data_IF_967816941826
#
_entry.id   IF_967816941826
#
_cell.length_a   1.000
_cell.length_b   1.000
_cell.length_c   1.000
_cell.angle_alpha   90.00
_cell.angle_beta   90.00
_cell.angle_gamma   90.00
#
_symmetry.space_group_name_H-M   'P 1'
#
loop_
_entity.id
_entity.type
_entity.pdbx_description
1 polymer ?
#
# COMPACT_ATOMS: atom_id res chain seq x y z
N UNK A 1 12.35 -21.48 41.86
CA UNK A 1 12.70 -21.47 41.07
C UNK A 1 12.76 -19.99 39.93
N UNK A 2 13.66 -19.45 39.49
CA UNK A 2 14.04 -17.92 38.99
C UNK A 2 14.00 -18.26 37.70
N UNK A 3 13.14 -18.13 36.62
CA UNK A 3 13.76 -17.90 35.01
C UNK A 3 14.43 -16.65 34.89
N UNK A 4 15.50 -16.88 34.84
CA UNK A 4 16.50 -15.58 33.77
C UNK A 4 15.60 -15.40 32.25
N UNK A 5 15.27 -13.62 32.42
CA UNK A 5 15.45 -13.13 30.57
C UNK A 5 16.75 -13.65 30.27
N UNK A 6 17.05 -13.30 29.26
CA UNK A 6 18.20 -13.35 28.07
C UNK A 6 18.50 -11.95 27.85
N UNK A 7 19.80 -11.34 28.04
CA UNK A 7 20.19 -9.85 27.83
C UNK A 7 20.14 -9.30 26.46
N UNK A 8 19.69 -8.32 26.41
CA UNK A 8 19.82 -7.25 24.99
C UNK A 8 21.57 -7.13 24.76
N UNK A 9 22.49 -7.94 24.31
CA UNK A 9 23.74 -7.94 23.86
C UNK A 9 23.68 -8.23 22.40
N UNK A 10 24.45 -7.49 21.48
CA UNK A 10 24.17 -7.90 19.91
C UNK A 10 24.60 -6.39 18.59
N UNK A 11 24.01 -5.46 18.92
CA UNK A 11 24.44 -4.38 18.41
C UNK A 11 25.74 -5.00 17.06
N UNK A 12 25.57 -5.50 16.20
CA UNK A 12 26.29 -5.20 15.51
C UNK A 12 26.12 -3.93 14.62
N UNK A 13 27.16 -3.43 14.70
CA UNK A 13 27.46 -2.35 13.76
C UNK A 13 27.81 -2.55 11.82
N UNK A 14 26.96 -1.90 11.26
CA UNK A 14 27.11 -1.93 9.89
C UNK A 14 28.73 -1.99 9.74
N UNK A 15 29.13 -2.75 9.05
CA UNK A 15 30.27 -2.76 8.30
C UNK A 15 29.83 -3.23 7.11
N UNK A 16 29.37 -2.56 6.42
CA UNK A 16 29.39 -2.43 4.79
C UNK A 16 30.58 -1.46 4.68
N UNK A 17 31.26 -1.96 3.77
CA UNK A 17 32.44 -0.33 3.31
C UNK A 17 31.88 0.84 3.33
N UNK A 18 32.59 1.83 3.53
CA UNK A 18 31.95 3.30 3.17
C UNK A 18 32.24 3.71 2.35
N UNK A 19 32.13 3.02 1.04
CA UNK A 19 32.42 3.37 -0.56
C UNK A 19 31.29 3.06 -1.42
N UNK A 20 30.38 4.19 -1.39
CA UNK A 20 29.50 4.68 -2.15
C UNK A 20 27.98 4.04 -2.21
N UNK A 21 28.03 4.57 -1.08
CA UNK A 21 26.30 5.12 -1.09
C UNK A 21 25.28 5.59 -2.85
N UNK A 22 25.20 4.68 -3.32
CA UNK A 22 24.61 5.50 -4.59
C UNK A 22 23.37 7.08 -3.85
N UNK A 23 24.04 7.72 -4.21
CA UNK A 23 22.75 9.11 -4.00
C UNK A 23 21.76 9.30 -5.64
N UNK A 24 20.69 8.99 -5.69
CA UNK A 24 20.05 8.42 -6.59
C UNK A 24 19.75 10.00 -7.66
N UNK A 25 20.08 10.23 -9.02
CA UNK A 25 19.15 11.29 -9.52
C UNK A 25 17.79 11.21 -9.73
N UNK A 26 17.09 9.86 -9.85
CA UNK A 26 15.42 9.70 -10.37
C UNK A 26 15.34 9.05 -8.42
N UNK A 27 13.79 9.96 -7.83
CA UNK A 27 13.52 9.02 -6.45
C UNK A 27 12.18 9.38 -6.37
N UNK A 28 11.06 8.52 -6.43
CA UNK A 28 9.72 8.60 -6.53
C UNK A 28 9.29 7.46 -5.14
N UNK A 29 7.98 8.45 -4.78
CA UNK A 29 7.03 7.54 -4.05
C UNK A 29 6.26 7.39 -4.23
N UNK A 30 5.63 5.78 -4.32
CA UNK A 30 4.13 5.70 -4.83
C UNK A 30 2.99 5.48 -3.46
N UNK A 31 2.22 6.02 -3.29
CA UNK A 31 0.90 4.95 -2.58
C UNK A 31 0.32 3.85 -3.76
N UNK A 32 0.39 2.80 -2.67
CA UNK A 32 0.15 1.61 -3.88
C UNK A 32 -0.86 1.01 -2.72
N UNK A 33 -1.90 -0.03 -3.72
CA UNK A 33 -2.45 -1.34 -2.71
C UNK A 33 -2.16 -2.36 -3.63
N UNK A 34 -1.90 -3.75 -2.53
CA UNK A 34 -1.10 -4.80 -3.02
C UNK A 34 -2.72 -5.51 -3.52
N UNK A 35 -2.72 -5.71 -4.68
CA UNK A 35 -4.07 -7.10 -5.40
C UNK A 35 -3.84 -8.36 -4.30
N UNK A 36 -4.42 -8.67 -3.57
CA UNK A 36 -4.25 -10.04 -2.73
C UNK A 36 -4.75 -11.15 -3.69
N UNK A 37 -3.19 -12.05 -3.97
CA UNK A 37 -4.01 -13.46 -4.90
C UNK A 37 -5.35 -14.40 -4.72
N UNK A 38 -6.27 -13.84 -3.31
CA UNK A 38 -7.09 -14.48 -2.72
C UNK A 38 -8.38 -14.17 -4.01
N UNK A 39 -8.09 -12.86 -4.29
CA UNK A 39 -9.24 -12.14 -5.13
C UNK A 39 -9.43 -13.07 -6.58
N UNK A 40 -8.73 -13.28 -7.41
CA UNK A 40 -8.44 -14.50 -8.22
C UNK A 40 -9.19 -15.61 -8.13
N UNK A 41 -9.20 -16.38 -7.15
CA UNK A 41 -9.85 -17.77 -6.73
C UNK A 41 -10.87 -18.29 -5.91
N UNK A 42 -11.81 -16.63 -4.84
CA UNK A 42 -13.01 -16.14 -4.56
C UNK A 42 -14.28 -16.23 -5.04
N UNK A 43 -13.88 -15.11 -6.74
CA UNK A 43 -14.94 -14.13 -7.21
C UNK A 43 -15.04 -14.39 -8.32
N UNK A 44 -16.19 -14.54 -9.29
CA UNK A 44 -16.97 -14.78 -10.32
C UNK A 44 -16.56 -13.04 -10.71
N UNK A 45 -15.68 -12.47 -11.13
CA UNK A 45 -15.65 -10.98 -11.50
C UNK A 45 -16.52 -11.36 -13.05
N UNK A 46 -16.96 -10.33 -12.77
CA UNK A 46 -17.27 -8.79 -13.95
C UNK A 46 -17.15 -7.32 -13.45
N UNK A 47 -17.81 -7.33 -12.50
CA UNK A 47 -18.59 -6.10 -11.96
C UNK A 47 -19.62 -6.52 -10.92
N UNK A 48 -19.70 -5.63 -9.21
CA UNK A 48 -20.60 -6.04 -8.58
C UNK A 48 -22.29 -5.87 -9.18
N UNK A 49 -23.06 -7.20 -8.95
CA UNK A 49 -23.72 -7.27 -10.43
C UNK A 49 -24.80 -6.38 -11.07
N UNK A 50 -24.71 -6.13 -12.30
CA UNK A 50 -25.64 -5.21 -13.16
C UNK A 50 -25.13 -4.67 -14.17
N UNK A 51 -23.84 -5.10 -14.89
CA UNK A 51 -23.91 -4.69 -16.19
C UNK A 51 -22.62 -5.26 -16.59
N UNK A 52 -22.90 -6.62 -17.08
CA UNK A 52 -22.33 -7.92 -18.14
C UNK A 52 -21.91 -6.46 -19.39
N UNK A 53 -20.17 -7.01 -19.26
CA UNK A 53 -19.76 -6.55 -20.77
C UNK A 53 -19.46 -7.74 -21.06
N UNK A 54 -19.58 -8.49 -22.12
CA UNK A 54 -19.48 -9.37 -22.92
C UNK A 54 -18.24 -10.23 -23.09
N UNK A 55 -18.02 -11.49 -23.41
CA UNK A 55 -16.86 -12.60 -23.30
C UNK A 55 -15.81 -11.43 -23.57
N UNK A 56 -15.95 -10.96 -25.01
CA UNK A 56 -15.46 -10.27 -25.91
C UNK A 56 -14.40 -9.45 -24.85
N UNK A 57 -14.80 -8.33 -24.30
CA UNK A 57 -14.87 -7.34 -23.51
C UNK A 57 -13.74 -7.97 -22.10
N UNK A 58 -14.10 -9.12 -21.77
CA UNK A 58 -13.20 -10.13 -20.42
C UNK A 58 -12.01 -10.44 -21.49
N UNK A 59 -11.66 -10.50 -22.66
CA UNK A 59 -10.78 -10.63 -23.76
C UNK A 59 -9.39 -9.38 -23.45
N UNK A 60 -10.23 -8.14 -23.55
CA UNK A 60 -9.50 -7.14 -23.47
C UNK A 60 -9.08 -6.88 -22.30
N UNK A 61 -9.21 -7.73 -20.90
CA UNK A 61 -8.53 -7.46 -20.02
C UNK A 61 -7.54 -8.21 -19.96
N UNK A 62 -5.89 -7.38 -20.11
CA UNK A 62 -5.07 -8.46 -20.03
C UNK A 62 -4.70 -8.80 -18.80
N UNK A 63 -5.41 -10.26 -18.72
CA UNK A 63 -4.66 -11.15 -17.30
C UNK A 63 -2.92 -10.95 -17.62
N UNK A 64 -2.57 -9.84 -16.39
CA UNK A 64 -0.95 -9.96 -16.84
C UNK A 64 -0.77 -11.28 -16.54
N UNK A 65 0.10 -11.55 -17.83
CA UNK A 65 1.24 -13.25 -17.65
C UNK A 65 1.83 -13.30 -16.63
N UNK A 66 1.01 -13.93 -15.29
CA UNK A 66 2.12 -14.41 -14.66
C UNK A 66 1.51 -14.51 -13.06
N UNK A 67 1.07 -15.52 -12.49
CA UNK A 67 0.63 -15.28 -10.86
C UNK A 67 2.48 -15.91 -10.66
N UNK A 68 2.98 -14.76 -9.25
CA UNK A 68 3.27 -15.11 -8.21
C UNK A 68 3.19 -14.95 -6.82
N UNK A 69 3.40 -15.34 -5.71
CA UNK A 69 3.75 -15.02 -4.82
C UNK A 69 4.64 -14.84 -3.91
N UNK A 70 5.56 -14.82 -2.56
CA UNK A 70 6.02 -13.94 -2.32
C UNK A 70 7.98 -14.73 -2.37
N UNK A 71 9.04 -13.45 -2.25
CA UNK A 71 10.20 -14.10 -1.45
C UNK A 71 11.48 -14.46 -2.77
N UNK A 72 10.92 -14.24 -3.97
CA UNK A 72 12.73 -13.74 -4.63
C UNK A 72 12.60 -12.74 -5.16
N UNK A 73 13.67 -12.19 -4.91
CA UNK A 73 14.55 -10.96 -5.93
C UNK A 73 14.20 -11.05 -7.49
N UNK A 74 13.45 -10.26 -7.45
CA UNK A 74 12.64 -10.44 -9.13
C UNK A 74 11.08 -11.17 -9.02
N UNK A 75 10.07 -11.15 -8.24
CA UNK A 75 8.83 -11.25 -7.76
C UNK A 75 8.45 -10.40 -7.31
N UNK A 76 7.37 -9.39 -8.32
CA UNK A 76 6.60 -8.24 -7.51
C UNK A 76 5.30 -8.39 -6.82
N UNK A 77 4.62 -8.10 -6.08
CA UNK A 77 3.48 -8.24 -5.42
C UNK A 77 2.53 -6.91 -6.47
N UNK A 78 1.44 -8.15 -6.84
CA UNK A 78 0.70 -6.97 -8.35
C UNK A 78 0.29 -5.67 -7.30
N UNK A 79 0.90 -4.74 -7.65
CA UNK A 79 0.49 -3.12 -7.35
C UNK A 79 -0.49 -2.62 -7.98
N UNK A 80 -1.08 -1.77 -7.16
CA UNK A 80 -1.89 -0.77 -7.88
C UNK A 80 -1.76 0.62 -7.97
N UNK A 81 -0.71 1.70 -8.38
CA UNK A 81 -0.57 3.03 -7.70
C UNK A 81 -1.75 3.42 -7.51
N UNK A 82 -1.86 4.31 -6.85
CA UNK A 82 -3.04 5.32 -6.50
C UNK A 82 -2.82 6.69 -6.80
N UNK A 83 -3.17 6.78 -8.11
CA UNK A 83 -3.02 8.23 -8.71
C UNK A 83 -4.11 9.18 -8.91
N UNK A 84 -4.01 10.45 -9.32
CA UNK A 84 -5.30 10.86 -10.07
C UNK A 84 -5.71 10.31 -11.42
N UNK A 85 -5.11 9.60 -11.83
CA UNK A 85 -5.08 9.34 -13.58
C UNK A 85 -5.85 7.93 -13.72
N UNK A 86 -6.49 7.20 -12.68
CA UNK A 86 -6.91 5.92 -12.36
C UNK A 86 -8.35 5.94 -13.30
N UNK A 87 -8.81 5.48 -14.34
CA UNK A 87 -9.80 4.75 -14.85
C UNK A 87 -10.80 4.74 -13.79
N UNK A 88 -12.90 4.42 -13.95
CA UNK A 88 -13.02 4.16 -13.30
C UNK A 88 -13.19 2.07 -12.39
N UNK A 89 -12.65 1.94 -13.53
CA UNK A 89 -12.33 0.46 -13.37
C UNK A 89 -11.21 0.10 -12.44
N UNK A 90 -10.53 0.70 -12.31
CA UNK A 90 -9.28 0.70 -11.92
C UNK A 90 -9.57 0.81 -10.50
N UNK A 91 -10.13 2.56 -10.42
CA UNK A 91 -10.84 2.47 -8.48
C UNK A 91 -11.94 1.15 -8.27
N UNK A 92 -12.38 0.78 -9.09
CA UNK A 92 -13.10 -0.55 -8.40
C UNK A 92 -12.39 -1.48 -7.89
N UNK A 93 -11.23 -1.83 -8.58
CA UNK A 93 -10.24 -2.93 -8.51
C UNK A 93 -10.03 -2.62 -7.28
N UNK A 94 -9.29 -1.25 -6.67
CA UNK A 94 -8.64 -0.89 -5.55
C UNK A 94 -10.09 -0.91 -4.27
N UNK A 95 -11.25 -0.54 -4.67
CA UNK A 95 -12.15 -1.29 -3.85
C UNK A 95 -12.51 -2.45 -3.72
N UNK A 96 -12.41 -3.14 -4.39
CA UNK A 96 -12.39 -4.87 -4.13
C UNK A 96 -11.27 -5.19 -3.51
N UNK A 97 -10.30 -4.56 -3.57
CA UNK A 97 -9.09 -5.08 -2.51
C UNK A 97 -9.56 -4.97 -1.47
N UNK A 98 -9.60 -3.60 -1.04
CA UNK A 98 -10.07 -2.90 0.55
C UNK A 98 -11.26 -4.43 0.85
N UNK A 99 -12.46 -4.35 -0.34
CA UNK A 99 -13.29 -5.25 0.60
C UNK A 99 -12.86 -6.25 0.66
N UNK A 100 -11.95 -7.38 0.27
CA UNK A 100 -11.41 -8.62 0.28
C UNK A 100 -10.59 -8.75 1.57
N UNK A 101 -9.56 -7.70 1.64
CA UNK A 101 -8.79 -7.23 3.07
C UNK A 101 -9.22 -7.80 4.47
N UNK A 102 -9.13 -8.67 4.57
CA UNK A 102 -9.17 -9.07 6.14
C UNK A 102 -10.23 -10.20 6.30
N UNK A 103 -10.69 -10.63 5.33
CA UNK A 103 -11.39 -11.75 4.89
C UNK A 103 -10.80 -13.39 4.89
N UNK A 104 -11.49 -13.96 6.02
CA UNK A 104 -11.32 -15.49 5.57
C UNK A 104 -11.67 -15.89 4.68
N UNK A 105 -11.03 -17.03 4.06
CA UNK A 105 -11.48 -17.55 3.02
C UNK A 105 -12.61 -18.55 3.09
N UNK A 106 -13.86 -18.42 3.86
CA UNK A 106 -15.19 -18.90 4.20
C UNK A 106 -16.26 -17.76 4.77
N UNK A 107 -15.64 -16.87 4.20
CA UNK A 107 -16.43 -15.76 4.66
C UNK A 107 -17.47 -15.52 3.18
N UNK A 108 -18.72 -15.62 3.54
CA UNK A 108 -19.59 -14.84 2.70
C UNK A 108 -19.54 -14.29 2.22
N UNK A 109 -19.53 -13.84 1.05
CA UNK A 109 -19.18 -12.70 0.12
C UNK A 109 -20.39 -12.06 -0.56
N UNK A 110 -21.51 -10.99 -0.25
CA UNK A 110 -22.23 -10.35 0.09
C UNK A 110 -22.39 -10.05 -1.64
N UNK A 111 -23.66 -10.22 -2.08
CA UNK A 111 -23.88 -10.03 -3.75
C UNK A 111 -23.93 -9.08 -4.09
N UNK A 112 -24.09 -7.68 -3.63
CA UNK A 112 -24.23 -6.32 -3.91
C UNK A 112 -23.47 -5.27 -3.39
N UNK A 113 -22.94 -3.98 -3.80
CA UNK A 113 -22.31 -3.47 -3.63
C UNK A 113 -22.59 -2.32 -2.20
N UNK A 114 -24.01 -2.32 -2.61
CA UNK A 114 -24.56 -2.31 -1.04
C UNK A 114 -24.13 -2.54 0.32
N UNK A 115 -24.14 -4.01 0.27
CA UNK A 115 -23.85 -4.72 1.15
C UNK A 115 -22.45 -4.33 1.47
N UNK A 116 -21.94 -4.54 0.76
CA UNK A 116 -20.16 -5.02 1.25
C UNK A 116 -19.88 -3.09 1.33
N UNK A 117 -20.47 -2.15 1.02
CA UNK A 117 -20.23 -0.76 1.36
C UNK A 117 -20.68 -0.67 2.99
N UNK A 118 -21.79 -1.11 3.66
CA UNK A 118 -21.90 -1.15 4.61
C UNK A 118 -21.13 -2.07 5.58
N UNK A 119 -20.83 -3.11 5.36
CA UNK A 119 -19.76 -3.60 6.14
C UNK A 119 -18.12 -3.11 6.13
N UNK A 120 -17.79 -2.27 5.09
CA UNK A 120 -16.92 -1.35 5.31
C UNK A 120 -16.68 -0.71 6.11
N UNK A 121 -17.88 0.42 6.11
CA UNK A 121 -18.45 1.35 7.04
C UNK A 121 -18.54 0.75 8.30
N UNK A 122 -19.25 -0.72 8.96
CA UNK A 122 -19.45 -1.26 9.87
C UNK A 122 -17.76 -1.46 10.49
N UNK A 123 -16.81 -1.79 9.78
CA UNK A 123 -15.55 -2.01 10.54
C UNK A 123 -14.71 -0.71 11.14
N UNK A 124 -14.09 -1.52 12.44
CA UNK A 124 -13.54 -0.22 13.24
C UNK A 124 -12.40 1.15 12.69
N UNK A 125 -11.71 0.31 12.21
CA UNK A 125 -10.57 0.73 10.56
C UNK A 125 -10.67 -0.24 9.63
N UNK A 126 -10.59 0.29 8.71
CA UNK A 126 -10.39 -0.09 7.22
C UNK A 126 -8.74 -0.10 7.05
N UNK A 127 -8.16 -1.36 6.81
CA UNK A 127 -6.99 -1.63 6.67
C UNK A 127 -6.88 -2.11 5.21
N UNK A 128 -5.57 -1.81 5.00
CA UNK A 128 -5.23 -2.76 3.12
C UNK A 128 -4.30 -2.68 2.69
N UNK A 129 -3.57 -3.97 2.36
CA UNK A 129 -2.11 -4.16 2.12
C UNK A 129 -1.90 -3.43 0.94
N UNK A 130 -0.48 -2.69 0.87
CA UNK A 130 0.12 -1.77 0.21
C UNK A 130 0.49 -0.93 0.84
N UNK A 131 0.62 0.54 1.08
CA UNK A 131 1.61 1.33 1.81
C UNK A 131 2.46 2.31 0.58
N UNK A 132 3.63 2.71 1.20
CA UNK A 132 4.59 3.16 0.08
C UNK A 132 5.21 2.21 -0.56
N UNK A 133 5.21 2.22 -1.90
CA UNK A 133 6.59 1.85 -3.06
C UNK A 133 7.27 2.83 -3.15
N UNK A 134 9.26 2.52 -3.13
CA UNK A 134 9.80 3.75 -3.61
C UNK A 134 10.61 3.18 -4.55
N UNK A 135 10.71 3.83 -5.66
CA UNK A 135 11.58 3.85 -6.99
C UNK A 135 12.51 4.69 -6.91
N UNK A 136 13.63 3.99 -7.54
CA UNK A 136 14.77 4.72 -7.86
C UNK A 136 15.50 4.10 -9.33
N UNK A 137 15.95 5.30 -9.94
CA UNK A 137 16.20 5.56 -11.49
C UNK A 137 15.01 4.60 -12.31
N UNK A 138 13.64 4.71 -11.84
CA UNK A 138 12.53 3.46 -12.42
C UNK A 138 12.60 2.24 -12.14
N UNK A 139 13.92 1.83 -10.86
CA UNK A 139 13.71 0.27 -10.36
C UNK A 139 13.17 0.41 -8.99
N UNK A 140 12.45 -0.14 -8.50
CA UNK A 140 11.55 -0.43 -7.34
C UNK A 140 12.66 -1.31 -6.11
N UNK A 141 12.79 -0.64 -5.65
CA UNK A 141 13.40 -0.81 -4.28
C UNK A 141 13.25 -0.99 -2.95
N UNK A 142 12.13 -0.78 -2.74
CA UNK A 142 11.29 -0.80 -1.49
C UNK A 142 9.28 -1.32 -1.99
N UNK A 143 9.29 -2.58 -1.94
CA UNK A 143 7.74 -2.72 -1.97
C UNK A 143 7.14 -2.73 -0.69
N UNK A 144 6.15 -2.59 -0.97
CA UNK A 144 5.16 -2.63 0.01
C UNK A 144 4.85 -4.05 0.77
N UNK A 145 4.40 -3.94 1.91
CA UNK A 145 4.09 -5.57 2.87
C UNK A 145 2.75 -5.59 2.73
N UNK A 146 1.83 -6.93 3.04
CA UNK A 146 0.35 -6.78 3.05
C UNK A 146 0.31 -6.30 4.67
N UNK A 147 1.29 -6.44 5.26
CA UNK A 147 0.72 -6.33 7.23
C UNK A 147 1.07 -4.38 6.93
N UNK A 148 2.10 -3.63 6.51
CA UNK A 148 2.47 -2.13 6.93
C UNK A 148 1.36 -1.73 5.52
N UNK A 149 0.29 -1.54 6.12
CA UNK A 149 -0.43 -0.89 4.99
C UNK A 149 -0.86 0.55 4.49
N UNK A 150 -1.18 1.10 3.55
CA UNK A 150 -1.55 2.09 3.39
C UNK A 150 -2.09 2.84 3.95
N UNK A 151 -3.33 2.49 5.57
CA UNK A 151 -3.17 3.41 6.23
C UNK A 151 -2.02 4.08 7.17
N UNK A 152 -0.67 3.37 7.36
CA UNK A 152 0.21 3.75 8.32
C UNK A 152 1.32 4.46 7.18
N UNK A 153 0.82 4.99 5.83
CA UNK A 153 1.79 5.45 4.95
C UNK A 153 2.23 6.50 5.73
N UNK A 154 1.74 7.78 6.46
CA UNK A 154 1.77 9.22 7.37
C UNK A 154 2.88 8.78 8.26
N UNK A 155 2.97 7.58 8.57
CA UNK A 155 4.50 7.03 9.48
C UNK A 155 5.30 7.81 8.82
N UNK A 156 5.74 7.64 7.54
CA UNK A 156 6.82 8.05 7.51
C UNK A 156 7.23 9.76 7.17
N UNK A 157 5.83 10.60 7.00
CA UNK A 157 6.40 11.88 7.44
C UNK A 157 6.37 12.03 8.67
N UNK A 158 5.52 11.04 9.58
CA UNK A 158 6.07 11.47 11.71
C UNK A 158 7.37 11.47 11.53
N UNK A 159 8.04 9.96 11.05
CA UNK A 159 9.57 9.65 11.38
C UNK A 159 10.41 10.95 10.68
N UNK A 160 10.04 10.87 9.65
CA UNK A 160 10.48 12.79 9.03
C UNK A 160 10.74 13.87 10.46
N UNK A 161 9.73 14.11 11.14
CA UNK A 161 9.23 15.00 12.05
C UNK A 161 9.62 14.23 13.23
N UNK A 162 10.94 13.59 13.49
CA UNK A 162 11.27 13.12 14.77
C UNK A 162 10.69 11.71 15.60
N UNK A 163 9.68 11.40 14.43
CA UNK A 163 8.98 10.52 15.23
C UNK A 163 9.75 9.10 14.99
N UNK A 164 8.83 7.80 15.41
CA UNK A 164 9.82 6.83 15.80
C UNK A 164 9.97 6.42 14.50
N UNK A 165 10.74 5.18 13.89
CA UNK A 165 10.75 4.13 12.96
C UNK A 165 9.71 3.98 12.29
N UNK A 166 8.80 4.24 10.78
CA UNK A 166 7.77 3.38 10.84
C UNK A 166 7.69 2.22 10.71
N UNK A 167 6.78 1.09 10.88
CA UNK A 167 6.73 0.04 11.04
C UNK A 167 6.81 -0.83 10.13
N UNK A 168 7.83 -1.68 8.88
CA UNK A 168 7.99 -2.29 7.70
C UNK A 168 7.03 -3.51 7.36
N UNK A 169 6.45 -3.42 7.84
CA UNK A 169 5.71 -5.13 7.97
C UNK A 169 6.82 -5.82 8.98
N UNK A 170 6.12 -7.13 8.20
CA UNK A 170 7.14 -8.86 8.89
C UNK A 170 7.77 -8.82 8.02
N UNK A 171 8.37 -10.33 7.65
CA UNK A 171 9.80 -10.61 7.47
C UNK A 171 9.29 -11.35 5.96
N UNK A 172 10.55 -10.16 5.10
CA UNK A 172 11.45 -9.63 5.04
C UNK A 172 11.21 -8.09 5.96
N UNK A 173 11.94 -7.71 6.52
CA UNK A 173 11.29 -6.52 7.00
C UNK A 173 11.93 -5.31 6.39
N UNK A 174 11.01 -4.61 6.43
CA UNK A 174 11.33 -3.59 5.79
C UNK A 174 12.18 -2.07 6.81
N UNK A 175 13.31 -2.00 6.61
CA UNK A 175 13.92 -1.09 7.60
C UNK A 175 13.99 0.83 6.95
N UNK A 176 13.16 1.43 7.57
CA UNK A 176 13.48 2.82 7.47
C UNK A 176 14.32 3.53 8.45
N UNK A 177 15.71 3.86 8.58
CA UNK A 177 16.36 4.23 9.85
C UNK A 177 17.15 5.53 9.31
N UNK A 178 16.97 6.17 10.15
CA UNK A 178 18.05 7.57 10.14
C UNK A 178 19.60 7.17 10.49
N UNK A 179 20.46 7.45 9.14
CA UNK A 179 21.84 7.37 9.90
C UNK A 179 22.56 8.41 10.34
N UNK A 180 23.71 8.09 10.78
CA UNK A 180 24.22 9.15 11.92
C UNK A 180 24.77 10.20 11.17
N UNK A 181 24.75 10.19 9.75
CA UNK A 181 24.73 11.61 8.73
C UNK A 181 23.31 12.20 8.37
N UNK A 182 22.23 11.62 8.87
CA UNK A 182 21.21 12.11 8.81
C UNK A 182 20.32 11.80 7.42
N UNK A 183 20.92 11.54 6.92
CA UNK A 183 20.41 10.46 5.70
C UNK A 183 19.51 9.38 6.29
N UNK A 184 18.36 9.37 5.62
CA UNK A 184 17.76 7.79 5.52
C UNK A 184 17.52 6.85 5.07
N UNK A 185 17.79 5.85 5.01
CA UNK A 185 18.65 4.57 4.59
C UNK A 185 16.93 3.59 4.32
N UNK A 186 16.77 3.27 3.65
CA UNK A 186 16.20 1.94 2.94
C UNK A 186 16.39 0.88 2.72
N UNK A 187 15.77 -0.11 3.29
CA UNK A 187 16.33 -1.66 2.93
C UNK A 187 15.86 -3.07 3.68
N UNK A 188 15.87 -3.79 3.57
CA UNK A 188 15.44 -5.46 4.31
C UNK A 188 16.77 -6.09 5.08
N UNK A 189 16.03 -6.02 6.09
CA UNK A 189 16.43 -7.15 7.10
C UNK A 189 17.83 -6.11 7.56
N UNK A 190 19.02 -6.51 7.46
CA UNK A 190 20.25 -6.05 7.58
C UNK A 190 20.99 -5.16 6.51
N UNK A 191 20.11 -5.02 5.55
CA UNK A 191 20.90 -4.13 4.31
C UNK A 191 20.12 -2.86 3.84
N UNK A 192 21.07 -2.15 3.69
CA UNK A 192 20.81 -0.78 2.77
C UNK A 192 20.67 -0.87 1.38
N UNK A 193 19.15 -0.71 0.80
CA UNK A 193 19.50 -1.09 -0.90
C UNK A 193 19.50 0.47 -1.50
N UNK A 194 19.27 1.64 -0.45
CA UNK A 194 18.75 3.39 -1.08
C UNK A 194 19.29 3.94 0.03
N UNK A 195 19.73 5.45 -0.16
CA UNK A 195 20.13 6.49 0.65
C UNK A 195 19.15 7.75 0.19
N UNK A 196 18.56 8.81 1.03
CA UNK A 196 18.24 9.51 0.55
C UNK A 196 18.04 10.83 1.29
N UNK A 197 18.02 11.95 0.89
CA UNK A 197 18.31 12.85 2.16
C UNK A 197 16.56 13.12 2.30
N UNK A 198 16.96 13.57 3.59
CA UNK A 198 15.27 13.61 4.19
C UNK A 198 14.12 14.49 3.75
N UNK A 199 14.27 15.76 2.95
CA UNK A 199 14.12 16.46 2.38
C UNK A 199 13.53 16.27 1.06
N UNK A 200 14.45 15.04 0.08
CA UNK A 200 13.84 14.54 -1.11
C UNK A 200 12.89 13.38 -0.74
N UNK A 201 12.76 12.92 0.47
CA UNK A 201 11.82 12.13 0.71
C UNK A 201 10.39 12.90 1.40
N UNK A 202 10.31 14.13 1.62
CA UNK A 202 9.31 14.61 2.35
C UNK A 202 9.08 15.41 1.26
N UNK A 203 9.77 15.70 -0.05
CA UNK A 203 9.08 15.84 -1.30
C UNK A 203 8.25 14.76 -2.22
N UNK A 204 9.30 13.69 -2.00
CA UNK A 204 8.36 12.49 -2.76
C UNK A 204 6.88 11.85 -2.19
N UNK A 205 6.86 12.53 -0.48
CA UNK A 205 5.64 11.91 0.00
C UNK A 205 4.60 13.41 0.05
N UNK A 206 5.48 14.47 -0.41
CA UNK A 206 4.05 15.64 -0.76
C UNK A 206 3.51 15.01 -2.11
N UNK A 207 4.32 14.56 -2.86
CA UNK A 207 3.88 13.91 -4.15
C UNK A 207 2.44 13.16 -3.76
N UNK A 208 3.26 12.06 -2.99
CA UNK A 208 1.87 10.51 -2.35
C UNK A 208 0.82 11.85 -1.96
N UNK A 209 0.78 12.44 -1.33
CA UNK A 209 -0.19 12.85 -0.68
C UNK A 209 -1.20 13.66 -1.58
N UNK A 210 -0.39 14.45 -2.65
CA UNK A 210 -1.45 14.94 -3.92
C UNK A 210 -2.44 13.87 -4.50
N UNK A 211 -1.43 12.77 -4.94
CA UNK A 211 -1.68 11.54 -5.49
C UNK A 211 -2.94 10.85 -4.58
N UNK A 212 -2.84 10.56 -4.15
CA UNK A 212 -3.84 9.98 -2.80
C UNK A 212 -4.88 11.22 -2.88
N UNK A 213 -5.10 12.35 -2.10
CA UNK A 213 -6.17 13.31 -2.56
C UNK A 213 -6.85 13.55 -3.95
N UNK A 214 -5.98 13.47 -4.96
CA UNK A 214 -6.76 13.33 -6.23
C UNK A 214 -7.29 11.96 -6.60
N UNK A 215 -6.88 10.94 -5.98
CA UNK A 215 -7.73 9.57 -6.07
C UNK A 215 -8.76 9.66 -4.72
N UNK A 216 -8.63 9.99 -3.99
CA UNK A 216 -9.95 10.31 -3.39
C UNK A 216 -11.46 11.11 -4.06
N UNK A 217 -10.62 12.14 -4.89
CA UNK A 217 -11.92 12.50 -5.76
C UNK A 217 -12.41 11.50 -6.67
N UNK A 218 -11.64 10.43 -7.38
CA UNK A 218 -12.25 9.89 -8.13
C UNK A 218 -12.71 8.89 -7.58
N UNK A 219 -12.19 8.35 -6.09
CA UNK A 219 -13.34 7.69 -5.38
C UNK A 219 -14.71 8.18 -5.40
N UNK A 220 -15.01 9.28 -5.21
CA UNK A 220 -16.22 10.24 -4.78
C UNK A 220 -16.92 9.63 -5.80
N UNK A 221 -16.49 10.38 -7.16
CA UNK A 221 -16.80 9.68 -8.45
C UNK A 221 -17.73 8.73 -8.63
N UNK A 222 -17.00 7.41 -7.96
CA UNK A 222 -16.93 6.10 -8.75
C UNK A 222 -18.48 5.80 -7.61
N UNK A 223 -18.09 6.28 -6.09
CA UNK A 223 -19.29 6.10 -5.19
C UNK A 223 -20.57 6.69 -5.42
N UNK A 224 -20.47 7.42 -5.72
CA UNK A 224 -21.83 8.38 -6.45
C UNK A 224 -22.49 7.37 -7.38
N UNK A 225 -22.11 6.81 -8.52
CA UNK A 225 -22.60 5.78 -9.21
C UNK A 225 -22.84 4.63 -8.79
N UNK A 226 -21.91 4.56 -8.17
CA UNK A 226 -22.65 2.48 -7.91
C UNK A 226 -23.23 2.37 -5.88
N UNK A 227 -22.97 3.06 -5.11
CA UNK A 227 -23.40 3.22 -3.98
C UNK A 227 -24.10 4.94 -4.21
N UNK A 228 -24.90 5.77 -4.38
CA UNK A 228 -25.08 6.93 -4.36
C UNK A 228 -25.76 7.15 -3.08
N UNK A 229 -26.06 6.40 -2.03
CA UNK A 229 -27.00 6.30 -0.78
C UNK A 229 -25.64 6.60 0.47
N UNK A 230 -24.86 5.52 -0.11
CA UNK A 230 -23.75 5.55 0.85
C UNK A 230 -22.36 6.16 0.29
N UNK A 231 -22.26 7.04 -0.66
CA UNK A 231 -21.23 7.89 -1.51
C UNK A 231 -20.59 8.31 -0.50
N UNK A 232 -20.69 9.55 0.50
CA UNK A 232 -20.15 10.13 1.38
C UNK A 232 -19.62 9.77 2.24
N UNK A 233 -20.67 9.10 2.92
CA UNK A 233 -20.13 8.16 3.86
C UNK A 233 -19.25 6.77 4.07
N UNK A 234 -18.82 6.50 2.75
CA UNK A 234 -17.42 5.74 2.21
C UNK A 234 -16.51 6.60 1.88
N UNK A 235 -16.70 7.41 1.17
CA UNK A 235 -15.60 8.42 1.02
C UNK A 235 -15.23 9.35 2.20
N UNK A 236 -15.44 9.42 3.05
CA UNK A 236 -15.40 9.85 4.34
C UNK A 236 -14.54 9.08 5.27
N UNK A 237 -15.22 7.43 5.55
CA UNK A 237 -14.41 6.52 6.12
C UNK A 237 -13.42 6.38 5.31
N UNK A 238 -12.77 5.85 4.61
CA UNK A 238 -11.92 5.44 3.43
C UNK A 238 -10.68 6.65 3.99
N UNK A 239 -10.98 7.94 3.31
CA UNK A 239 -10.62 9.14 4.04
C UNK A 239 -10.00 9.20 5.29
N UNK A 240 -10.43 9.08 6.08
CA UNK A 240 -9.87 8.62 7.37
C UNK A 240 -9.29 7.71 7.48
N UNK A 241 -9.15 6.58 7.63
CA UNK A 241 -8.89 5.30 8.07
C UNK A 241 -7.69 4.77 7.61
N UNK A 242 -7.67 5.35 5.89
CA UNK A 242 -6.54 5.29 4.47
C UNK A 242 -5.73 6.04 4.75
N UNK A 243 -6.43 7.47 5.73
CA UNK A 243 -5.45 8.79 5.27
C UNK A 243 -5.41 9.14 4.11
N UNK A 244 -6.28 9.20 3.22
CA UNK A 244 -6.54 9.79 1.98
C UNK A 244 -5.95 11.79 1.55
N UNK A 245 -6.66 12.03 2.55
CA UNK A 245 -6.84 13.72 2.34
C UNK A 245 -5.79 14.02 3.65
N UNK A 246 -5.48 15.40 3.49
CA UNK A 246 -5.00 15.86 4.59
C UNK A 246 -5.68 16.42 6.27
N UNK A 247 -5.20 16.05 7.66
CA UNK A 247 -6.35 15.80 8.15
C UNK A 247 -6.49 17.88 8.27
N UNK A 248 -8.26 17.83 8.48
CA UNK A 248 -8.89 18.92 8.56
C UNK A 248 -8.56 19.24 10.13
#
# INVERSE_FOLDING_TARGET
>A
MLATRPSHAGRRLYRKSANAYHRPTEFACHAVVVRSHAVSEAWPWPHWIGALPTEERRADFVAPSTSIHPYRRGEFLRTIALTGALDRLEVGTVMAAIASFGRAGDDEVEASAVAEVRRILDLDQVTVGGGIEVTVEGVVVVTPQCCAGLEQWREWLAFLDGGPEPWGGHDPMLRVTRTASGSIAFGYEDSAECLVAPERLRAALGAVEAELAAFAGLLAGWAEVHVPGLAEALVDKLGRDLALRPPR
#
